data_IF_890467716514
#
_entry.id   IF_890467716514
#
_cell.length_a   1.000
_cell.length_b   1.000
_cell.length_c   1.000
_cell.angle_alpha   90.00
_cell.angle_beta   90.00
_cell.angle_gamma   90.00
#
_symmetry.space_group_name_H-M   'P 1'
#
loop_
_entity.id
_entity.type
_entity.pdbx_description
1 polymer ?
#
# COMPACT_ATOMS: atom_id res chain seq x y z
N UNK A 1 -4.04 -14.26 2.03
CA UNK A 1 -5.06 -15.73 1.93
C UNK A 1 -6.31 -15.62 2.67
N UNK A 2 -6.47 -14.62 3.45
CA UNK A 2 -7.70 -14.31 4.06
C UNK A 2 -8.89 -13.57 3.08
N UNK A 3 -8.43 -12.74 2.46
CA UNK A 3 -9.62 -11.42 1.29
C UNK A 3 -9.24 -12.38 0.51
N UNK A 4 -8.86 -13.31 -0.04
CA UNK A 4 -9.03 -14.55 -1.59
C UNK A 4 -10.19 -15.20 -1.12
N UNK A 5 -9.80 -15.61 0.25
CA UNK A 5 -11.00 -16.58 0.64
C UNK A 5 -12.72 -16.24 1.19
N UNK A 6 -12.62 -15.02 1.18
CA UNK A 6 -13.90 -14.37 1.70
C UNK A 6 -14.43 -13.71 0.31
N UNK A 7 -13.37 -13.61 -0.70
CA UNK A 7 -13.99 -13.10 -1.91
C UNK A 7 -14.43 -14.67 -2.81
N UNK A 8 -13.56 -15.73 -2.49
CA UNK A 8 -13.62 -17.00 -3.03
C UNK A 8 -15.47 -17.42 -2.19
N UNK A 9 -15.61 -17.56 -1.31
CA UNK A 9 -16.56 -18.05 -0.67
C UNK A 9 -18.65 -17.03 -0.95
N UNK A 10 -18.37 -15.59 -1.63
CA UNK A 10 -18.99 -14.73 -1.80
C UNK A 10 -18.77 -14.78 -3.25
N UNK A 11 -18.32 -14.23 -4.24
CA UNK A 11 -18.24 -14.17 -5.63
C UNK A 11 -19.25 -14.95 -6.44
N UNK A 12 -19.29 -16.22 -6.21
CA UNK A 12 -19.79 -16.92 -7.05
C UNK A 12 -21.50 -16.77 -7.06
N UNK A 13 -22.05 -15.96 -6.31
CA UNK A 13 -23.56 -15.80 -6.23
C UNK A 13 -23.99 -14.74 -7.14
N UNK A 14 -22.51 -13.77 -7.62
CA UNK A 14 -23.24 -13.22 -8.47
C UNK A 14 -22.29 -12.85 -9.85
N UNK A 15 -22.28 -14.20 -9.89
CA UNK A 15 -21.65 -15.38 -11.59
C UNK A 15 -23.12 -16.01 -11.64
N UNK A 16 -23.46 -15.77 -13.51
CA UNK A 16 -23.97 -16.48 -13.99
C UNK A 16 -23.70 -17.73 -13.38
N UNK A 17 -24.76 -19.07 -13.31
CA UNK A 17 -25.16 -19.94 -13.24
C UNK A 17 -24.04 -20.42 -11.92
N UNK A 18 -23.83 -19.48 -10.95
CA UNK A 18 -23.36 -20.00 -9.33
C UNK A 18 -22.53 -20.62 -9.34
N UNK A 19 -21.32 -20.64 -9.97
CA UNK A 19 -20.32 -21.34 -9.94
C UNK A 19 -19.25 -21.17 -8.34
N UNK A 20 -19.41 -22.64 -8.46
CA UNK A 20 -18.53 -23.11 -7.56
C UNK A 20 -16.70 -22.86 -7.42
N UNK A 21 -16.32 -21.65 -6.35
CA UNK A 21 -15.23 -21.53 -6.19
C UNK A 21 -13.70 -22.35 -5.69
N UNK A 22 -12.78 -22.33 -5.72
CA UNK A 22 -11.49 -23.21 -4.78
C UNK A 22 -10.23 -21.97 -4.43
N UNK A 23 -10.02 -21.74 -3.23
CA UNK A 23 -8.96 -20.92 -2.75
C UNK A 23 -7.49 -22.09 -3.17
N UNK A 24 -6.84 -21.62 -3.73
CA UNK A 24 -5.70 -22.05 -3.81
C UNK A 24 -4.28 -20.87 -3.85
N UNK A 25 -3.69 -21.29 -3.27
CA UNK A 25 -2.38 -20.73 -2.18
C UNK A 25 -1.33 -20.79 -3.35
N UNK A 26 -0.39 -19.98 -3.99
CA UNK A 26 0.47 -19.75 -4.48
C UNK A 26 1.33 -19.02 -3.82
N UNK A 27 2.25 -19.15 -2.55
CA UNK A 27 3.07 -18.27 -2.36
C UNK A 27 4.39 -18.36 -2.78
N UNK A 28 5.27 -17.10 -2.53
CA UNK A 28 6.56 -16.44 -2.93
C UNK A 28 6.58 -15.32 -3.36
N UNK A 29 7.72 -14.83 -3.53
CA UNK A 29 8.08 -13.41 -4.15
C UNK A 29 7.42 -12.06 -3.87
N UNK A 30 6.25 -12.21 -2.41
CA UNK A 30 5.59 -11.21 -2.20
C UNK A 30 4.59 -11.02 -3.32
N UNK A 31 3.42 -12.27 -3.59
CA UNK A 31 2.62 -12.27 -4.27
C UNK A 31 3.49 -12.56 -5.88
N UNK A 32 4.57 -12.29 -6.35
CA UNK A 32 5.17 -12.20 -7.66
C UNK A 32 4.29 -14.22 -8.12
N UNK A 33 4.68 -14.60 -7.67
CA UNK A 33 4.40 -16.97 -8.24
C UNK A 33 2.81 -16.79 -8.40
N UNK A 34 2.28 -16.07 -7.48
CA UNK A 34 0.61 -15.96 -7.53
C UNK A 34 0.29 -15.00 -8.68
N UNK A 35 0.86 -14.01 -9.23
CA UNK A 35 0.86 -13.13 -10.17
C UNK A 35 1.31 -13.78 -11.80
N UNK A 36 2.27 -14.80 -11.52
CA UNK A 36 2.89 -15.16 -12.43
C UNK A 36 1.51 -16.55 -13.01
N UNK A 37 1.22 -17.15 -12.10
CA UNK A 37 0.18 -18.15 -12.21
C UNK A 37 -0.96 -17.77 -13.04
N UNK A 38 -1.39 -16.60 -12.49
CA UNK A 38 -2.95 -15.52 -12.94
C UNK A 38 -2.57 -15.55 -14.19
N UNK A 39 -1.61 -14.75 -14.48
CA UNK A 39 -0.85 -14.25 -15.64
C UNK A 39 -0.49 -15.52 -16.98
N UNK A 40 -0.34 -16.31 -16.63
CA UNK A 40 0.12 -17.68 -17.62
C UNK A 40 -1.58 -18.68 -17.44
N UNK A 41 -2.71 -18.22 -16.97
CA UNK A 41 -3.92 -19.13 -16.91
C UNK A 41 -4.47 -19.34 -18.39
N UNK A 42 -5.42 -19.72 -18.47
CA UNK A 42 -6.24 -19.58 -19.93
C UNK A 42 -7.37 -18.93 -19.89
N UNK A 43 -7.51 -17.93 -20.69
CA UNK A 43 -8.07 -16.56 -20.42
C UNK A 43 -9.90 -17.12 -20.82
N UNK A 44 -10.42 -17.96 -19.85
CA UNK A 44 -11.71 -18.49 -19.77
C UNK A 44 -12.57 -17.56 -18.75
N UNK A 45 -11.52 -16.94 -17.71
CA UNK A 45 -12.08 -16.08 -16.81
C UNK A 45 -12.58 -17.05 -15.74
N UNK A 46 -11.85 -18.25 -15.40
CA UNK A 46 -12.16 -19.63 -14.86
C UNK A 46 -10.98 -19.24 -13.49
N UNK A 47 -9.72 -18.94 -13.58
CA UNK A 47 -8.79 -18.25 -12.65
C UNK A 47 -8.79 -16.87 -12.29
N UNK A 48 -9.27 -16.13 -11.01
CA UNK A 48 -9.35 -15.08 -10.50
C UNK A 48 -7.92 -15.17 -9.27
N UNK A 49 -6.72 -13.85 -9.86
CA UNK A 49 -6.26 -13.92 -8.37
C UNK A 49 -6.14 -12.84 -7.69
N UNK A 50 -6.00 -12.92 -6.49
CA UNK A 50 -6.41 -11.57 -5.60
C UNK A 50 -4.87 -11.23 -4.63
N UNK A 51 -4.78 -9.88 -5.06
CA UNK A 51 -2.95 -9.82 -4.55
C UNK A 51 -2.94 -8.68 -3.76
N UNK A 52 -1.70 -8.63 -2.85
CA UNK A 52 -1.69 -7.21 -2.19
C UNK A 52 0.00 -6.75 -2.29
N UNK A 53 0.58 -7.36 -2.94
CA UNK A 53 2.02 -6.79 -3.56
C UNK A 53 2.19 -7.01 -4.70
N UNK A 54 1.31 -6.48 -5.82
CA UNK A 54 1.36 -6.42 -7.35
C UNK A 54 0.29 -5.15 -7.60
N UNK A 55 1.28 -3.91 -8.45
CA UNK A 55 1.05 -2.57 -8.27
C UNK A 55 1.96 -1.99 -9.43
N UNK A 56 1.98 -1.04 -9.81
CA UNK A 56 2.90 -0.16 -10.68
C UNK A 56 4.52 -0.28 -10.00
N UNK A 57 4.83 0.29 -9.00
CA UNK A 57 5.80 0.28 -8.41
C UNK A 57 6.46 -1.06 -7.99
N UNK A 58 5.44 -2.26 -7.81
CA UNK A 58 6.58 -3.50 -8.18
C UNK A 58 6.89 -3.95 -9.41
N UNK A 59 6.18 -3.55 -10.27
CA UNK A 59 6.61 -4.05 -11.62
C UNK A 59 7.69 -3.63 -12.06
N UNK A 60 8.16 -2.19 -11.75
CA UNK A 60 9.55 -1.39 -12.25
C UNK A 60 10.62 -1.88 -11.59
N UNK A 61 10.62 -1.80 -9.71
CA UNK A 61 11.48 -2.17 -9.06
C UNK A 61 11.73 -3.58 -8.97
N UNK A 62 11.28 -4.75 -9.42
CA UNK A 62 11.67 -6.04 -8.72
C UNK A 62 12.17 -7.02 -10.24
N UNK A 63 12.87 -7.85 -10.13
CA UNK A 63 13.41 -8.60 -10.92
C UNK A 63 12.48 -9.65 -11.21
N UNK A 64 12.12 -10.45 -12.33
CA UNK A 64 11.58 -11.48 -12.54
C UNK A 64 10.39 -11.38 -12.67
N UNK A 65 10.27 -9.88 -13.28
CA UNK A 65 8.65 -9.62 -13.46
C UNK A 65 8.05 -10.07 -14.37
N UNK A 66 7.33 -10.91 -15.28
CA UNK A 66 6.99 -11.62 -16.34
C UNK A 66 5.91 -10.85 -16.81
N UNK A 67 5.09 -10.45 -16.45
CA UNK A 67 3.73 -9.65 -15.99
C UNK A 67 3.85 -8.19 -16.88
N UNK A 68 2.97 -7.58 -17.86
CA UNK A 68 2.99 -6.09 -17.93
C UNK A 68 1.49 -6.05 -17.48
N UNK A 69 1.05 -4.73 -16.22
CA UNK A 69 0.27 -4.60 -15.19
C UNK A 69 -0.93 -4.09 -16.25
N UNK A 70 -0.35 -3.35 -17.31
CA UNK A 70 -1.86 -2.87 -18.74
C UNK A 70 -2.25 -3.47 -19.30
N UNK A 71 -1.49 -5.43 -19.44
CA UNK A 71 -2.10 -6.27 -19.83
C UNK A 71 -2.94 -6.90 -19.30
N UNK A 72 -2.92 -6.97 -17.64
CA UNK A 72 -3.24 -7.57 -17.01
C UNK A 72 -4.82 -7.47 -15.86
N UNK A 73 -6.22 -8.00 -16.66
CA UNK A 73 -7.52 -7.51 -16.74
C UNK A 73 -7.54 -7.21 -15.05
N UNK A 74 -7.80 -5.84 -14.51
CA UNK A 74 -7.90 -5.94 -13.12
C UNK A 74 -9.46 -6.03 -12.86
N UNK A 75 -9.88 -7.18 -12.14
CA UNK A 75 -11.54 -7.15 -11.67
C UNK A 75 -12.12 -5.74 -10.88
N UNK A 76 -11.02 -5.21 -9.85
CA UNK A 76 -11.51 -4.41 -8.87
C UNK A 76 -10.39 -4.44 -8.07
N UNK A 77 -10.43 -3.62 -6.78
CA UNK A 77 -9.85 -3.07 -5.63
C UNK A 77 -10.37 -3.42 -4.53
N UNK A 78 -10.51 -4.59 -3.31
CA UNK A 78 -11.16 -4.28 -2.24
C UNK A 78 -11.13 -3.46 -1.29
N UNK A 79 -10.03 -2.50 -1.48
CA UNK A 79 -9.55 -1.57 -0.17
C UNK A 79 -8.55 -0.97 -0.79
N UNK A 80 -9.07 0.34 -0.64
CA UNK A 80 -7.91 1.77 -0.78
C UNK A 80 -6.82 1.81 0.83
N UNK A 81 -5.65 1.65 0.69
CA UNK A 81 -4.83 1.66 1.87
C UNK A 81 -4.29 3.16 2.32
N UNK A 82 -5.15 3.91 3.32
CA UNK A 82 -4.29 4.64 4.27
C UNK A 82 -2.84 4.53 4.65
N UNK A 83 -1.93 5.27 4.29
CA UNK A 83 -0.32 4.90 4.77
C UNK A 83 -0.23 6.23 6.17
N UNK A 84 -0.15 5.55 7.42
CA UNK A 84 0.57 6.20 7.99
C UNK A 84 2.09 5.64 8.50
N UNK A 85 2.52 6.78 8.94
CA UNK A 85 4.08 7.35 9.18
C UNK A 85 3.84 6.91 11.00
N UNK A 86 4.42 5.97 11.41
CA UNK A 86 4.36 5.91 12.88
C UNK A 86 5.92 6.23 13.51
N UNK A 87 5.65 7.15 14.98
CA UNK A 87 6.91 7.14 15.71
C UNK A 87 6.19 6.77 17.16
N UNK A 88 7.95 6.31 17.64
CA UNK A 88 7.66 6.08 19.00
C UNK A 88 7.59 7.16 20.01
N UNK A 89 6.88 7.06 21.31
CA UNK A 89 6.61 8.32 21.85
C UNK A 89 7.44 8.83 22.80
N UNK A 90 8.41 8.51 22.70
CA UNK A 90 9.84 8.42 23.31
C UNK A 90 11.04 8.57 22.31
N UNK A 91 11.02 9.49 20.85
CA UNK A 91 11.46 9.87 20.02
C UNK A 91 11.61 11.10 20.03
N UNK A 92 12.98 11.89 19.64
CA UNK A 92 13.05 13.01 20.28
C UNK A 92 11.87 14.19 19.66
N UNK A 93 10.99 13.58 18.17
CA UNK A 93 9.50 14.19 17.82
C UNK A 93 8.83 14.28 17.46
N UNK A 94 7.58 14.45 18.00
CA UNK A 94 6.10 13.88 17.97
C UNK A 94 5.50 13.45 17.02
N UNK A 95 6.32 15.24 15.92
CA UNK A 95 5.20 15.43 14.75
C UNK A 95 6.63 15.44 13.50
N UNK A 96 6.16 15.42 12.34
CA UNK A 96 6.71 15.67 11.26
C UNK A 96 7.15 17.04 11.10
N UNK A 97 6.35 17.94 11.44
CA UNK A 97 6.52 19.40 11.31
C UNK A 97 7.59 19.60 11.89
N UNK A 98 7.82 19.37 13.28
CA UNK A 98 8.89 19.88 14.58
C UNK A 98 10.28 19.48 14.26
N UNK A 99 10.20 18.27 13.00
CA UNK A 99 11.84 17.58 12.22
C UNK A 99 11.82 18.04 10.76
N UNK A 100 11.25 18.68 9.92
CA UNK A 100 11.73 19.24 8.80
C UNK A 100 12.42 20.39 9.42
N UNK A 101 13.81 20.58 8.19
CA UNK A 101 14.83 21.54 7.73
C UNK A 101 16.02 21.05 9.36
N UNK A 102 15.63 20.22 10.31
CA UNK A 102 16.76 19.73 11.24
C UNK A 102 18.15 18.73 10.71
N UNK A 103 17.71 18.25 9.93
CA UNK A 103 18.76 17.06 9.24
C UNK A 103 19.96 17.53 8.95
N UNK A 104 20.62 19.19 8.58
CA UNK A 104 21.48 19.54 8.46
C UNK A 104 22.21 20.14 9.58
N UNK A 105 21.28 20.08 10.59
CA UNK A 105 21.80 20.71 12.00
C UNK A 105 22.52 19.50 12.65
N UNK A 106 23.50 19.44 13.31
CA UNK A 106 24.80 18.19 13.48
C UNK A 106 24.06 18.45 14.99
N UNK A 107 23.59 19.35 16.03
CA UNK A 107 22.94 19.26 17.32
C UNK A 107 21.41 19.02 17.20
N UNK A 108 21.16 18.72 16.35
CA UNK A 108 19.41 18.04 16.12
C UNK A 108 19.71 16.85 16.74
N UNK A 109 18.52 15.92 18.03
CA UNK A 109 18.77 15.07 18.26
C UNK A 109 17.78 14.06 16.73
N UNK A 110 18.52 13.00 16.75
CA UNK A 110 18.17 12.11 15.46
C UNK A 110 17.28 10.88 15.76
N UNK A 111 16.52 10.43 14.94
CA UNK A 111 15.61 9.29 14.96
C UNK A 111 15.83 8.18 14.19
N UNK A 112 15.88 6.79 14.37
CA UNK A 112 15.87 6.09 13.66
C UNK A 112 14.77 5.17 12.72
N UNK A 113 14.48 5.24 11.33
CA UNK A 113 13.89 4.68 10.31
C UNK A 113 14.07 3.80 9.95
N UNK A 114 13.29 2.80 9.83
CA UNK A 114 13.32 0.89 9.72
C UNK A 114 12.78 0.69 8.24
N UNK A 115 13.81 -0.13 7.72
CA UNK A 115 13.65 -0.40 6.37
C UNK A 115 13.58 -1.77 6.12
N UNK A 116 12.67 -2.19 5.11
CA UNK A 116 13.04 -3.64 5.02
C UNK A 116 14.07 -4.27 4.04
N UNK A 117 14.08 -3.74 2.86
CA UNK A 117 14.94 -3.53 1.56
C UNK A 117 15.43 -2.01 1.12
N UNK A 118 16.40 -2.26 0.45
CA UNK A 118 17.13 -0.74 0.15
C UNK A 118 16.04 -0.71 -1.52
N UNK A 119 16.25 -1.47 -2.55
CA UNK A 119 15.51 -1.30 -3.54
C UNK A 119 13.41 -1.54 -3.79
N UNK A 120 13.16 -0.28 -2.53
CA UNK A 120 11.89 -0.63 -2.41
C UNK A 120 11.17 0.66 -2.59
N UNK A 121 10.19 0.92 -2.57
CA UNK A 121 9.09 2.09 -2.64
C UNK A 121 9.35 2.92 -0.92
N UNK A 122 9.33 2.01 -0.35
CA UNK A 122 8.89 2.31 1.15
C UNK A 122 10.37 3.17 1.34
N UNK A 123 11.82 2.37 0.97
CA UNK A 123 13.03 2.73 0.80
C UNK A 123 12.97 4.49 -0.08
N UNK A 124 12.88 4.58 -1.32
CA UNK A 124 12.40 5.79 -1.85
C UNK A 124 11.89 6.78 -1.24
N UNK A 125 10.75 6.46 -0.40
CA UNK A 125 9.82 7.70 0.03
C UNK A 125 10.74 7.96 1.73
N UNK A 126 11.31 6.92 2.38
CA UNK A 126 12.09 7.15 3.53
C UNK A 126 13.48 8.25 3.55
N UNK A 127 13.98 8.28 1.76
CA UNK A 127 15.71 8.91 1.85
C UNK A 127 14.67 9.96 1.20
N UNK A 128 13.19 10.18 0.24
CA UNK A 128 12.78 11.75 -0.09
C UNK A 128 12.76 12.49 1.19
N UNK A 129 12.14 11.67 2.37
CA UNK A 129 11.44 12.54 3.63
C UNK A 129 13.15 12.84 4.32
N UNK A 130 14.09 12.12 4.59
CA UNK A 130 15.62 12.78 5.40
C UNK A 130 15.87 13.79 4.32
N UNK A 131 16.30 13.91 3.05
CA UNK A 131 16.79 14.34 1.68
C UNK A 131 16.15 15.94 1.35
N UNK A 132 14.88 15.57 1.26
CA UNK A 132 14.11 16.74 0.32
C UNK A 132 13.18 17.45 1.42
N UNK A 133 12.89 16.93 2.73
CA UNK A 133 12.43 17.66 3.90
C UNK A 133 13.41 17.53 4.71
N UNK A 134 15.01 17.65 4.66
CA UNK A 134 15.93 17.92 5.72
C UNK A 134 15.43 16.88 7.28
N UNK A 135 15.17 15.77 7.12
CA UNK A 135 14.77 15.26 8.54
C UNK A 135 15.59 15.02 8.95
N UNK A 136 16.08 14.80 10.40
CA UNK A 136 17.36 14.23 11.44
C UNK A 136 17.25 12.78 11.81
N UNK A 137 17.48 12.19 10.51
CA UNK A 137 16.44 10.73 10.28
C UNK A 137 17.70 10.27 9.74
N UNK A 138 17.72 9.19 10.74
CA UNK A 138 18.81 7.39 9.91
C UNK A 138 18.24 6.41 9.42
N UNK A 139 18.46 5.71 8.67
CA UNK A 139 17.64 4.74 7.80
C UNK A 139 18.29 3.25 8.25
N UNK A 140 17.92 2.67 9.01
CA UNK A 140 18.39 1.40 9.30
C UNK A 140 17.60 -0.12 8.04
N UNK A 141 18.40 -0.75 7.46
CA UNK A 141 17.92 -1.68 6.35
C UNK A 141 18.23 -3.02 6.57
N UNK A 142 17.68 -3.88 5.57
CA UNK A 142 17.56 -5.13 5.91
C UNK A 142 17.10 -5.84 7.03
N UNK A 143 16.09 -5.09 7.65
CA UNK A 143 15.52 -5.17 8.54
C UNK A 143 14.12 -6.50 8.43
N UNK A 144 13.96 -7.54 8.98
CA UNK A 144 12.73 -8.57 8.65
C UNK A 144 11.11 -7.65 8.32
N UNK A 145 10.76 -7.94 7.33
CA UNK A 145 9.65 -7.06 6.78
C UNK A 145 8.39 -7.46 7.32
N UNK A 146 6.91 -7.20 6.94
CA UNK A 146 5.88 -7.61 7.63
C UNK A 146 6.01 -6.62 8.57
N UNK A 147 4.41 -6.69 9.16
CA UNK A 147 3.56 -6.20 10.02
C UNK A 147 3.76 -6.47 11.48
N UNK A 148 3.90 -7.74 11.84
CA UNK A 148 4.10 -8.35 13.39
C UNK A 148 5.97 -8.32 13.28
N UNK A 149 6.93 -8.33 12.33
CA UNK A 149 7.90 -8.20 12.74
C UNK A 149 8.34 -6.57 12.79
N UNK A 150 8.03 -5.79 12.27
CA UNK A 150 7.84 -4.42 12.67
C UNK A 150 7.55 -3.63 13.92
N UNK A 151 6.36 -4.20 14.15
CA UNK A 151 6.13 -3.76 15.57
C UNK A 151 6.94 -4.52 16.49
N UNK A 152 7.53 -5.85 16.83
CA UNK A 152 8.71 -5.99 17.54
C UNK A 152 9.56 -5.22 17.71
N UNK A 153 10.18 -4.25 16.59
CA UNK A 153 10.99 -3.99 16.41
C UNK A 153 11.20 -2.79 16.78
N UNK A 154 10.30 -2.16 16.67
CA UNK A 154 9.51 -0.37 17.67
C UNK A 154 9.46 -0.89 19.19
N UNK A 155 8.83 -2.16 19.51
CA UNK A 155 8.41 -2.78 20.68
C UNK A 155 10.06 -2.73 21.47
N UNK A 156 11.02 -3.77 20.76
CA UNK A 156 12.02 -3.56 21.32
C UNK A 156 13.46 -2.08 21.18
N UNK A 157 12.85 -0.89 20.23
CA UNK A 157 13.70 -0.55 20.48
C UNK A 157 14.64 -0.18 19.14
N UNK A 158 14.35 -1.26 18.53
CA UNK A 158 15.73 -1.22 17.29
C UNK A 158 15.69 -0.21 16.36
N UNK A 159 14.39 0.33 16.22
CA UNK A 159 13.97 1.84 15.23
C UNK A 159 12.86 2.24 16.10
N UNK A 160 13.21 3.24 15.59
CA UNK A 160 12.23 4.32 16.30
C UNK A 160 10.87 4.80 15.30
N UNK A 161 10.46 4.74 14.27
CA UNK A 161 10.05 5.03 13.36
C UNK A 161 9.76 4.46 12.39
N UNK A 162 8.43 3.87 11.82
CA UNK A 162 8.37 3.54 10.45
C UNK A 162 7.14 3.81 9.72
N UNK A 163 7.21 3.81 8.26
CA UNK A 163 6.36 3.89 7.19
C UNK A 163 5.45 2.67 6.81
N UNK A 164 4.28 2.88 6.29
CA UNK A 164 3.70 1.98 5.36
C UNK A 164 2.60 1.02 6.29
N UNK A 165 1.94 1.80 7.83
CA UNK A 165 1.67 0.98 8.44
C UNK A 165 -0.08 2.00 8.13
N UNK A 166 -1.05 0.90 8.59
CA UNK A 166 -2.82 1.60 8.42
C UNK A 166 -3.29 1.91 10.16
N UNK A 167 -3.73 2.95 10.52
CA UNK A 167 -4.07 3.31 11.43
C UNK A 167 -4.79 2.55 12.53
N UNK A 168 -6.04 1.82 12.11
CA UNK A 168 -7.17 1.22 12.50
C UNK A 168 -6.56 -0.48 12.80
N UNK A 169 -5.66 -1.04 11.84
CA UNK A 169 -4.64 -2.20 11.90
C UNK A 169 -4.27 -2.25 13.50
N UNK A 170 -3.22 -1.24 13.37
CA UNK A 170 -2.69 -1.18 14.62
C UNK A 170 -2.86 -0.66 15.79
N UNK A 171 -4.35 0.08 16.07
CA UNK A 171 -5.08 0.09 16.71
C UNK A 171 -6.03 -1.02 17.39
N UNK A 172 -6.08 -1.99 16.18
CA UNK A 172 -6.78 -3.03 16.95
C UNK A 172 -5.70 -4.68 17.40
N UNK A 173 -4.40 -4.82 16.65
CA UNK A 173 -3.44 -5.89 16.64
C UNK A 173 -2.44 -4.81 18.93
N UNK A 174 -2.70 -3.77 18.91
CA UNK A 174 -1.96 -3.16 19.71
C UNK A 174 -2.80 -1.91 20.46
N UNK A 175 -3.80 -1.93 20.69
CA UNK A 175 -4.60 -1.41 21.08
C UNK A 175 -3.90 0.10 22.52
N UNK A 176 -3.01 -0.83 23.42
CA UNK A 176 -2.46 -0.22 24.29
C UNK A 176 -0.88 0.76 23.85
N UNK A 177 -1.15 0.87 22.37
CA UNK A 177 0.32 1.49 22.33
C UNK A 177 0.02 2.91 21.86
N UNK A 178 -1.64 3.64 21.20
CA UNK A 178 -2.06 4.53 21.42
C UNK A 178 -2.88 5.18 22.76
N UNK A 179 -3.49 4.62 23.03
CA UNK A 179 -4.00 5.49 24.26
C UNK A 179 -3.19 6.40 25.36
N UNK A 180 -3.41 8.02 25.62
CA UNK A 180 -3.42 8.21 26.80
C UNK A 180 -4.83 8.17 26.77
N UNK A 181 -5.07 9.22 28.05
CA UNK A 181 -6.90 9.05 28.65
C UNK A 181 -7.59 9.83 27.82
N UNK A 182 -7.32 10.33 26.81
CA UNK A 182 -8.22 11.19 25.56
C UNK A 182 -8.39 10.64 24.26
N UNK A 183 -7.47 8.88 24.27
CA UNK A 183 -8.05 8.13 22.74
C UNK A 183 -7.03 8.59 21.77
N UNK A 184 -6.61 9.40 21.73
CA UNK A 184 -5.87 10.17 20.78
C UNK A 184 -3.83 9.91 20.50
N UNK A 185 -3.88 10.45 20.06
CA UNK A 185 -2.49 10.42 19.83
C UNK A 185 -1.07 11.55 20.49
N UNK A 186 -1.52 11.13 22.13
CA UNK A 186 -1.02 11.90 23.07
C UNK A 186 0.64 11.87 23.38
N UNK A 187 1.19 12.62 23.52
CA UNK A 187 2.31 12.38 24.62
C UNK A 187 2.46 11.07 25.10
N UNK A 188 1.83 10.48 25.66
CA UNK A 188 2.43 9.16 26.69
C UNK A 188 2.02 8.41 26.14
N UNK A 189 1.48 8.09 24.84
CA UNK A 189 1.29 6.92 24.21
C UNK A 189 2.72 6.31 23.44
N UNK A 190 2.91 5.09 23.47
CA UNK A 190 3.81 4.48 23.21
C UNK A 190 4.22 4.74 21.56
N UNK A 191 2.95 4.62 20.85
CA UNK A 191 3.68 4.82 19.55
C UNK A 191 2.57 6.32 18.92
N UNK A 192 3.00 7.13 18.23
CA UNK A 192 2.25 8.04 17.83
C UNK A 192 2.13 7.95 15.85
N UNK A 193 1.13 8.81 15.42
CA UNK A 193 1.31 8.82 14.67
C UNK A 193 1.88 10.23 14.02
N UNK A 194 3.09 9.80 13.45
CA UNK A 194 4.01 11.05 13.01
C UNK A 194 3.60 11.82 12.25
N UNK A 195 2.94 11.17 10.74
CA UNK A 195 2.17 11.95 9.73
C UNK A 195 0.95 11.07 9.21
N UNK A 196 0.25 11.91 8.74
CA UNK A 196 -0.92 10.91 7.29
C UNK A 196 -0.22 11.13 6.23
N UNK A 197 0.58 10.05 5.78
CA UNK A 197 1.07 9.78 4.25
C UNK A 197 0.24 9.34 3.13
N UNK A 198 -0.99 9.97 3.30
CA UNK A 198 -2.27 9.25 2.28
C UNK A 198 -2.52 10.69 1.50
N UNK A 199 -2.97 10.60 0.36
CA UNK A 199 -3.03 11.58 -0.41
C UNK A 199 -4.54 11.70 0.30
N UNK A 200 -4.95 13.38 -0.26
CA UNK A 200 -6.20 13.92 0.38
C UNK A 200 -7.66 13.11 -0.22
N UNK A 201 -7.41 12.54 -1.74
CA UNK A 201 -8.35 11.93 -2.41
C UNK A 201 -8.49 10.58 -2.36
N UNK A 202 -7.53 10.25 -1.47
CA UNK A 202 -7.63 8.39 -1.01
C UNK A 202 -7.74 8.11 0.11
N UNK A 203 -7.66 8.93 0.83
CA UNK A 203 -8.21 9.05 2.59
C UNK A 203 -9.63 8.30 2.91
N UNK A 204 -9.98 7.57 3.68
CA UNK A 204 -10.72 6.71 3.74
C UNK A 204 -11.53 7.51 4.73
N UNK A 205 -12.77 7.69 4.70
CA UNK A 205 -13.85 7.98 5.13
C UNK A 205 -15.08 7.15 6.17
N UNK A 206 -14.87 7.10 7.71
CA UNK A 206 -15.92 6.17 8.06
C UNK A 206 -16.92 7.07 8.55
N UNK A 207 -18.23 6.60 7.64
CA UNK A 207 -19.50 7.67 8.06
C UNK A 207 -19.45 9.47 7.44
N UNK A 208 -18.31 9.32 6.57
CA UNK A 208 -18.12 10.43 5.86
C UNK A 208 -17.22 11.49 6.85
N UNK A 209 -16.69 10.97 7.92
CA UNK A 209 -15.30 11.58 8.55
C UNK A 209 -13.96 11.09 8.05
N UNK A 210 -13.02 11.61 8.22
CA UNK A 210 -11.57 10.88 7.71
C UNK A 210 -11.33 10.58 9.12
N UNK A 211 -11.13 8.59 9.03
CA UNK A 211 -10.49 8.11 9.84
C UNK A 211 -9.05 8.22 10.26
N UNK A 212 -8.69 9.50 10.36
CA UNK A 212 -7.27 9.96 10.97
C UNK A 212 -7.68 11.07 12.08
N UNK A 213 -6.83 11.32 12.84
CA UNK A 213 -6.95 12.15 14.31
C UNK A 213 -6.97 13.77 14.06
N UNK A 214 -8.12 14.40 13.53
CA UNK A 214 -7.45 15.71 13.29
C UNK A 214 -6.27 16.54 13.53
N UNK A 215 -5.47 16.41 14.44
CA UNK A 215 -4.67 16.82 15.04
C UNK A 215 -3.79 16.66 14.07
N UNK A 216 -3.48 15.04 13.19
CA UNK A 216 -2.14 14.55 12.50
C UNK A 216 -1.95 15.23 11.48
N UNK A 217 -0.64 15.70 11.55
CA UNK A 217 -0.27 16.35 9.83
C UNK A 217 -0.30 15.66 8.86
N UNK A 218 -1.49 16.18 7.64
CA UNK A 218 -0.92 15.50 6.28
C UNK A 218 0.45 16.01 5.77
N UNK A 219 1.09 14.80 5.23
CA UNK A 219 2.49 15.35 4.58
C UNK A 219 2.02 16.16 3.49
N UNK A 220 1.06 16.08 2.42
CA UNK A 220 0.57 16.84 1.30
C UNK A 220 0.30 18.08 1.75
N UNK A 221 0.18 18.61 3.13
CA UNK A 221 -0.19 20.37 3.31
C UNK A 221 1.29 21.13 3.82
N UNK A 222 2.63 20.39 3.67
CA UNK A 222 4.04 20.63 4.44
C UNK A 222 5.05 20.31 2.80
N UNK A 223 4.19 19.70 1.92
CA UNK A 223 5.12 19.91 0.85
C UNK A 223 5.12 21.27 -0.23
N UNK A 224 6.34 21.51 -1.29
CA UNK A 224 6.46 22.33 -2.45
C UNK A 224 5.56 21.70 -3.25
N UNK A 225 5.00 22.32 -4.35
CA UNK A 225 4.69 21.56 -5.68
C UNK A 225 5.53 20.72 -6.03
N UNK A 226 6.97 21.26 -6.23
CA UNK A 226 7.48 19.71 -6.60
C UNK A 226 7.55 18.43 -6.09
N UNK A 227 7.70 18.92 -4.21
CA UNK A 227 8.15 17.73 -3.90
C UNK A 227 6.34 16.78 -3.61
N UNK A 228 5.80 17.64 -3.93
CA UNK A 228 4.08 16.98 -4.01
C UNK A 228 4.23 16.16 -5.25
N UNK A 229 4.37 16.68 -6.32
CA UNK A 229 4.62 15.74 -7.44
C UNK A 229 5.39 14.05 -7.46
N UNK A 230 6.35 14.66 -6.60
CA UNK A 230 7.21 13.29 -6.10
C UNK A 230 6.75 12.53 -5.73
N UNK A 231 5.88 13.22 -4.13
CA UNK A 231 5.61 12.24 -3.38
C UNK A 231 4.32 11.66 -4.20
N UNK A 232 3.57 12.22 -5.28
CA UNK A 232 2.33 11.46 -5.45
C UNK A 232 2.70 9.93 -6.41
N UNK A 233 3.86 10.24 -7.29
CA UNK A 233 4.46 8.98 -8.10
C UNK A 233 4.93 7.85 -6.94
N UNK A 234 5.12 8.14 -5.25
CA UNK A 234 5.02 6.83 -4.73
C UNK A 234 4.12 6.77 -3.92
N UNK A 235 3.30 7.41 -3.86
CA UNK A 235 1.73 7.56 -3.07
C UNK A 235 0.56 6.39 -4.05
N UNK A 236 0.12 7.32 -5.12
CA UNK A 236 -0.81 6.94 -6.66
C UNK A 236 -0.68 5.56 -6.45
N UNK A 237 0.71 4.60 -7.04
CA UNK A 237 0.78 3.25 -7.08
C UNK A 237 0.82 2.52 -5.78
N UNK A 238 0.65 2.53 -4.83
CA UNK A 238 0.37 1.73 -3.34
C UNK A 238 -0.61 2.33 -3.09
N UNK A 239 -1.84 2.73 -2.56
CA UNK A 239 -3.14 3.12 -2.11
C UNK A 239 -4.01 2.52 -2.24
N UNK A 240 -4.78 3.04 -3.87
CA UNK A 240 -5.75 2.41 -4.28
C UNK A 240 -5.87 1.31 -4.95
N UNK A 241 -4.98 0.44 -4.63
CA UNK A 241 -4.56 -0.75 -5.63
C UNK A 241 -4.20 -2.04 -4.81
N UNK A 242 -4.49 -2.09 -3.34
CA UNK A 242 -4.10 -2.60 -2.14
C UNK A 242 -4.95 -3.34 -2.30
N UNK A 243 -5.29 -5.26 -2.36
CA UNK A 243 -6.13 -6.24 -2.03
C UNK A 243 -6.75 -6.28 -4.19
N UNK A 244 -5.73 -5.69 -4.90
CA UNK A 244 -6.28 -6.12 -6.37
C UNK A 244 -6.84 -7.65 -6.61
N UNK A 245 -7.76 -7.36 -7.70
CA UNK A 245 -7.91 -8.64 -8.19
C UNK A 245 -7.69 -8.73 -9.60
N UNK A 246 -7.31 -9.82 -10.36
CA UNK A 246 -6.98 -10.17 -11.74
C UNK A 246 -7.73 -11.23 -12.42
N UNK A 247 -7.52 -11.19 -13.97
CA UNK A 247 -7.78 -12.31 -14.83
C UNK A 247 -7.10 -12.49 -15.35
N UNK A 248 -7.05 -13.66 -16.09
CA UNK A 248 -5.99 -13.73 -17.47
C UNK A 248 -6.01 -13.00 -18.42
N UNK A 249 -4.74 -12.45 -18.97
CA UNK A 249 -4.62 -11.56 -20.69
C UNK A 249 -5.26 -12.26 -21.47
N UNK A 250 -5.91 -11.56 -22.19
CA UNK A 250 -6.59 -12.43 -23.41
C UNK A 250 -8.29 -12.57 -22.74
N UNK A 251 -8.55 -12.28 -21.44
CA UNK A 251 -10.12 -12.64 -21.10
C UNK A 251 -11.10 -12.22 -22.29
N UNK A 252 -11.90 -12.96 -22.83
CA UNK A 252 -12.81 -12.23 -23.14
C UNK A 252 -14.00 -10.83 -23.05
N UNK A 253 -14.47 -9.98 -23.22
CA UNK A 253 -14.33 -8.89 -23.42
C UNK A 253 -15.88 -9.18 -21.96
N UNK A 254 -16.56 -10.02 -22.66
CA UNK A 254 -18.05 -10.60 -21.92
C UNK A 254 -18.24 -11.32 -21.21
N UNK A 255 -16.70 -12.04 -20.76
CA UNK A 255 -16.11 -12.59 -19.33
C UNK A 255 -15.90 -11.83 -18.49
N UNK A 256 -14.96 -11.12 -19.08
CA UNK A 256 -14.34 -10.01 -17.91
C UNK A 256 -15.69 -8.80 -17.06
N UNK A 257 -16.35 -8.26 -18.58
CA UNK A 257 -17.44 -7.59 -18.03
C UNK A 257 -18.13 -8.24 -16.19
N UNK A 258 -18.74 -9.59 -16.65
CA UNK A 258 -19.34 -10.40 -15.79
C UNK A 258 -18.47 -10.85 -14.72
N UNK A 259 -17.20 -10.66 -14.51
CA UNK A 259 -16.33 -10.87 -13.51
C UNK A 259 -16.46 -9.35 -12.86
N UNK A 260 -16.33 -8.44 -13.73
CA UNK A 260 -16.10 -7.25 -13.12
C UNK A 260 -17.24 -6.86 -12.65
N UNK A 261 -18.64 -7.36 -12.91
CA UNK A 261 -19.82 -6.80 -12.28
C UNK A 261 -20.20 -7.86 -11.65
N UNK A 262 -20.12 -8.59 -11.45
CA UNK A 262 -19.79 -9.55 -10.19
C UNK A 262 -18.97 -9.20 -8.95
N UNK A 263 -17.93 -8.35 -9.20
CA UNK A 263 -17.01 -7.99 -8.09
C UNK A 263 -18.02 -7.00 -7.31
N UNK A 264 -18.13 -6.04 -8.21
CA UNK A 264 -18.93 -4.68 -8.07
C UNK A 264 -19.75 -4.91 -7.73
N UNK A 265 -20.90 -5.74 -7.74
CA UNK A 265 -22.13 -6.21 -6.92
C UNK A 265 -21.77 -6.56 -5.61
N UNK A 266 -20.68 -7.83 -5.55
CA UNK A 266 -20.26 -8.34 -4.34
C UNK A 266 -20.27 -7.45 -3.18
N UNK A 267 -19.16 -6.43 -3.36
CA UNK A 267 -18.84 -5.59 -2.48
C UNK A 267 -19.80 -4.30 -1.79
N UNK A 268 -20.78 -4.63 -2.31
CA UNK A 268 -21.69 -3.57 -1.85
C UNK A 268 -23.08 -4.42 -1.83
N UNK A 269 -22.33 -5.65 -1.50
CA UNK A 269 -23.56 -7.15 -0.71
C UNK A 269 -23.57 -6.82 0.83
N UNK A 270 -24.62 -6.41 1.57
CA UNK A 270 -24.63 -7.10 3.09
C UNK A 270 -24.21 -8.23 3.69
N UNK A 271 -24.45 -9.75 3.21
CA UNK A 271 -23.37 -10.92 3.54
C UNK A 271 -22.28 -11.04 3.04
N UNK A 272 -21.54 -10.34 2.14
CA UNK A 272 -20.51 -10.03 1.78
C UNK A 272 -19.63 -8.99 3.14
N UNK A 273 -20.08 -8.32 3.14
CA UNK A 273 -19.72 -7.21 4.21
C UNK A 273 -19.78 -7.87 5.37
N UNK A 274 -20.54 -8.29 5.95
CA UNK A 274 -20.67 -9.19 7.61
C UNK A 274 -19.41 -10.29 7.55
N UNK A 275 -19.60 -10.92 6.29
CA UNK A 275 -18.78 -11.90 6.42
C UNK A 275 -16.65 -11.47 6.37
N UNK A 276 -16.36 -10.02 5.18
CA UNK A 276 -15.50 -9.69 5.49
C UNK A 276 -14.96 -9.34 6.89
N UNK A 277 -16.08 -8.44 7.53
CA UNK A 277 -15.92 -7.93 8.62
C UNK A 277 -15.41 -8.86 10.18
N UNK A 278 -16.66 -9.87 9.92
CA UNK A 278 -15.90 -11.31 10.67
C UNK A 278 -14.33 -11.97 10.78
N UNK A 279 -14.42 -11.93 9.11
CA UNK A 279 -12.85 -12.23 9.15
C UNK A 279 -11.33 -11.32 9.41
N UNK A 280 -12.00 -10.09 8.90
CA UNK A 280 -10.56 -8.88 8.96
C UNK A 280 -11.57 -8.15 9.92
N UNK A 281 -11.60 -7.85 10.87
CA UNK A 281 -12.37 -7.16 11.92
C UNK A 281 -11.67 -6.23 11.97
N UNK A 282 -12.34 -4.85 11.56
CA UNK A 282 -11.44 -3.37 11.49
C UNK A 282 -11.27 -3.00 9.72
N UNK A 283 -11.22 -3.97 9.30
CA UNK A 283 -10.34 -3.55 7.86
C UNK A 283 -11.79 -3.32 6.87
N UNK A 284 -12.08 -2.31 6.33
CA UNK A 284 -13.33 -1.49 5.88
C UNK A 284 -12.76 -1.96 4.23
N UNK A 285 -14.38 -2.23 3.58
CA UNK A 285 -14.11 -2.63 2.19
C UNK A 285 -14.24 -1.34 1.09
N UNK A 286 -13.79 -0.83 0.93
CA UNK A 286 -13.49 0.30 0.12
C UNK A 286 -12.63 0.52 -1.17
N UNK A 287 -14.14 -0.01 -2.36
CA UNK A 287 -13.71 -0.65 -3.54
C UNK A 287 -13.34 0.42 -4.45
N UNK A 288 -12.17 -0.53 -5.05
CA UNK A 288 -12.19 0.27 -6.49
C UNK A 288 -12.58 -0.34 -7.98
N UNK A 289 -13.34 -0.07 -8.35
CA UNK A 289 -13.83 -1.15 -9.69
C UNK A 289 -12.87 -0.82 -10.68
N UNK A 290 -12.64 -2.02 -11.49
CA UNK A 290 -11.44 -2.58 -11.78
C UNK A 290 -11.22 -1.99 -13.78
N UNK A 291 -12.44 -1.43 -14.01
CA UNK A 291 -11.94 0.00 -15.09
C UNK A 291 -11.09 0.73 -14.47
N UNK A 292 -11.26 1.52 -13.20
CA UNK A 292 -10.53 2.51 -12.59
C UNK A 292 -9.28 2.55 -12.30
N UNK A 293 -9.45 1.18 -11.68
CA UNK A 293 -8.00 1.01 -11.28
C UNK A 293 -6.99 1.10 -12.49
N UNK A 294 -7.38 0.07 -13.46
CA UNK A 294 -6.58 0.13 -15.18
C UNK A 294 -6.22 1.84 -15.10
N UNK A 295 -7.23 2.48 -14.92
CA UNK A 295 -6.87 3.78 -15.28
C UNK A 295 -5.52 4.78 -14.60
N UNK A 296 -5.59 4.08 -13.17
CA UNK A 296 -4.96 4.24 -12.22
C UNK A 296 -3.15 3.55 -12.41
N UNK A 297 -3.57 2.68 -13.12
CA UNK A 297 -2.46 1.88 -13.54
C UNK A 297 -1.55 2.74 -14.82
N UNK A 298 -2.18 3.09 -15.77
CA UNK A 298 -2.18 3.90 -16.95
C UNK A 298 -1.48 4.97 -16.43
N UNK A 299 -2.01 5.59 -15.49
CA UNK A 299 -1.44 6.96 -15.33
C UNK A 299 0.07 6.94 -14.55
N UNK A 300 -0.05 6.13 -13.58
CA UNK A 300 1.26 5.14 -12.84
C UNK A 300 2.47 4.90 -13.63
N UNK A 301 2.33 4.35 -14.57
CA UNK A 301 3.14 3.84 -15.79
C UNK A 301 3.46 4.73 -16.62
N UNK A 302 2.75 5.65 -17.18
CA UNK A 302 2.32 5.96 -18.44
C UNK A 302 3.66 7.15 -18.55
N UNK A 303 4.06 7.56 -17.19
CA UNK A 303 5.39 8.40 -17.51
C UNK A 303 6.48 7.71 -16.85
N UNK A 304 6.40 6.85 -17.16
CA UNK A 304 7.78 5.70 -16.87
C UNK A 304 9.23 6.30 -17.04
N UNK A 305 9.57 7.08 -17.48
CA UNK A 305 10.96 8.27 -17.72
C UNK A 305 11.12 8.97 -16.80
N UNK A 306 9.66 9.91 -16.39
CA UNK A 306 9.84 10.71 -14.96
C UNK A 306 9.75 9.43 -13.75
N UNK A 307 9.16 8.45 -13.73
CA UNK A 307 8.94 7.50 -12.60
C UNK A 307 10.53 7.17 -12.45
N UNK A 308 11.28 6.22 -13.63
CA UNK A 308 12.95 6.13 -13.39
C UNK A 308 13.51 7.20 -13.06
N UNK A 309 13.22 8.82 -13.47
CA UNK A 309 14.61 9.73 -12.88
C UNK A 309 14.20 9.72 -11.51
N UNK A 310 13.13 9.77 -10.75
CA UNK A 310 12.62 9.68 -9.42
C UNK A 310 13.24 8.62 -8.20
N UNK A 311 13.45 7.54 -9.16
CA UNK A 311 13.60 5.82 -8.44
C UNK A 311 14.93 5.86 -8.76
N UNK A 312 15.79 6.17 -9.39
CA UNK A 312 17.12 6.86 -9.62
C UNK A 312 17.59 7.52 -8.80
N UNK A 313 17.22 8.79 -8.10
CA UNK A 313 17.60 9.83 -7.35
C UNK A 313 17.29 9.37 -6.04
N UNK A 314 16.38 8.64 -5.81
CA UNK A 314 16.45 8.22 -4.35
C UNK A 314 16.74 6.42 -4.26
N UNK A 315 17.38 5.81 -4.80
CA UNK A 315 17.62 4.71 -4.83
C UNK A 315 18.54 4.16 -6.22
N UNK A 316 19.87 5.41 -6.10
CA UNK A 316 20.65 4.97 -7.03
C UNK A 316 21.48 4.08 -7.04
N UNK A 317 21.68 2.83 -6.33
CA UNK A 317 21.98 1.19 -6.27
C UNK A 317 21.31 0.67 -6.33
N UNK A 318 19.93 0.78 -7.14
CA UNK A 318 18.45 -0.51 -7.49
C UNK A 318 19.09 0.23 -8.80
N UNK A 319 18.92 -0.88 -9.60
CA UNK A 319 18.23 -1.34 -11.58
C UNK A 319 16.71 -1.86 -11.65
N UNK A 320 15.58 -0.75 -12.42
CA UNK A 320 14.67 -0.65 -12.90
C UNK A 320 14.20 -1.53 -14.02
N UNK A 321 14.84 -2.53 -14.32
CA UNK A 321 14.33 -3.61 -15.38
C UNK A 321 13.17 -3.19 -15.75
N UNK A 322 11.94 -3.34 -14.80
CA UNK A 322 10.59 -2.99 -15.36
C UNK A 322 10.54 -1.80 -16.11
N UNK A 323 10.71 -1.18 -15.74
CA UNK A 323 10.97 0.34 -16.72
C UNK A 323 11.79 0.30 -17.80
N UNK A 324 12.70 -0.09 -17.95
CA UNK A 324 13.63 -0.21 -19.12
C UNK A 324 12.60 -1.29 -20.12
N UNK A 325 12.11 -2.36 -19.35
CA UNK A 325 10.96 -3.36 -20.36
C UNK A 325 10.42 -2.36 -20.88
N UNK A 326 9.25 -1.43 -20.20
CA UNK A 326 8.11 -0.22 -20.61
C UNK A 326 8.86 0.83 -21.62
N UNK A 327 9.74 1.06 -21.52
CA UNK A 327 10.41 1.61 -22.48
C UNK A 327 11.10 0.96 -23.59
N UNK A 328 11.30 0.18 -23.68
CA UNK A 328 11.45 -0.71 -24.65
C UNK A 328 12.83 -0.87 -25.11
N UNK A 329 13.80 -0.88 -23.51
CA UNK A 329 14.74 -1.19 -24.21
C UNK A 329 15.49 -2.28 -23.33
#
# INVERSE_FOLDING_TARGET
DLNARVVARNIGRFIPGNPKTVVLNKVGGASLVGAHFVWNAEPDGTTIGVFTGINPISQMVREGVQFNLLDFPSLGGLQIRPVMWYIRGDAPYARIKDAIGKGSDPNAPRFTNGQDKICSAQTARGRFLRDDLDLPMDIKYGLPGGRVPSMQQLERGDIEARGAGMWYTLARDRPGWQVDESGGNGPNSFMQIFFNATLPELQLRHNGEIDVPEDVDQIIDLLTPEQEKIWRLFSIPNSPLYRASFTAPGTPDNILKILRDAMNQMVQDPEFLADYDKILSGDEVTPTPGVEMMKLYEAALGDAKATEAVFAKYLPECEFPGIQKLLGK
#
